data_IF_123792019663
#
_entry.id   IF_123792019663
#
_cell.length_a   1.000
_cell.length_b   1.000
_cell.length_c   1.000
_cell.angle_alpha   90.00
_cell.angle_beta   90.00
_cell.angle_gamma   90.00
#
_symmetry.space_group_name_H-M   'P 1'
#
loop_
_entity.id
_entity.type
_entity.pdbx_description
1 polymer ?
#
# COMPACT_ATOMS: atom_id res chain seq x y z
N UNK A 1 8.65 -13.38 6.62
CA UNK A 1 7.60 -14.36 5.98
C UNK A 1 7.04 -14.14 4.50
N UNK A 2 7.36 -15.57 3.81
CA UNK A 2 7.02 -14.91 2.58
C UNK A 2 5.66 -16.00 2.12
N UNK A 3 5.19 -15.41 1.11
CA UNK A 3 3.69 -15.76 0.91
C UNK A 3 3.31 -17.27 1.38
N UNK A 4 4.09 -18.27 0.58
CA UNK A 4 4.11 -19.51 0.56
C UNK A 4 4.03 -19.82 1.86
N UNK A 5 5.08 -19.57 3.37
CA UNK A 5 4.66 -19.89 3.98
C UNK A 5 3.19 -19.00 4.97
N UNK A 6 3.05 -18.20 4.57
CA UNK A 6 1.74 -17.75 4.94
C UNK A 6 0.79 -17.90 4.68
N UNK A 7 0.65 -18.55 3.79
CA UNK A 7 -0.41 -19.57 2.94
C UNK A 7 -0.13 -21.01 3.75
N UNK A 8 0.31 -21.33 4.06
CA UNK A 8 0.89 -22.77 4.99
C UNK A 8 -0.25 -22.40 6.43
N UNK A 9 0.51 -21.67 7.10
CA UNK A 9 -0.06 -20.86 8.47
C UNK A 9 -1.41 -20.73 8.67
N UNK A 10 -1.86 -19.63 7.35
CA UNK A 10 -3.67 -19.25 7.08
C UNK A 10 -4.72 -19.72 7.13
N UNK A 11 -3.76 -20.69 5.83
CA UNK A 11 -4.53 -21.95 4.67
C UNK A 11 -4.69 -21.09 3.70
N UNK A 12 -5.44 -21.78 2.58
CA UNK A 12 -5.02 -21.13 1.08
C UNK A 12 -6.23 -20.00 1.11
N UNK A 13 -7.73 -20.43 1.51
CA UNK A 13 -8.96 -19.94 1.41
C UNK A 13 -8.88 -18.30 1.82
N UNK A 14 -8.35 -18.82 3.51
CA UNK A 14 -7.85 -16.95 3.92
C UNK A 14 -6.91 -16.18 3.14
N UNK A 15 -5.80 -16.70 3.17
CA UNK A 15 -4.67 -16.01 1.93
C UNK A 15 -5.55 -15.43 0.90
N UNK A 16 -6.33 -16.30 0.27
CA UNK A 16 -6.61 -16.01 -1.14
C UNK A 16 -7.68 -14.54 -0.90
N UNK A 17 -8.58 -14.69 0.29
CA UNK A 17 -9.34 -13.24 0.40
C UNK A 17 -8.57 -12.14 1.14
N UNK A 18 -7.20 -12.34 1.69
CA UNK A 18 -6.64 -11.21 2.12
C UNK A 18 -5.90 -10.74 0.58
N UNK A 19 -5.71 -11.19 -0.63
CA UNK A 19 -5.25 -10.86 -1.27
C UNK A 19 -6.13 -10.46 -2.64
N UNK A 20 -7.22 -10.81 -2.45
CA UNK A 20 -8.63 -9.93 -2.89
C UNK A 20 -8.47 -8.75 -2.15
N UNK A 21 -8.11 -8.29 -0.76
CA UNK A 21 -7.88 -7.35 -0.35
C UNK A 21 -7.24 -6.36 -0.88
N UNK A 22 -5.93 -7.25 -0.70
CA UNK A 22 -4.49 -6.26 -1.36
C UNK A 22 -4.81 -6.03 -3.00
N UNK A 23 -5.66 -6.65 -3.59
CA UNK A 23 -5.98 -6.36 -5.11
C UNK A 23 -6.65 -5.23 -5.23
N UNK A 24 -7.82 -5.08 -4.00
CA UNK A 24 -8.85 -3.82 -4.40
C UNK A 24 -7.97 -2.28 -3.74
N UNK A 25 -7.20 -2.11 -2.37
CA UNK A 25 -6.05 -1.78 -2.23
C UNK A 25 -5.32 -1.31 -3.09
N UNK A 26 -4.71 -2.22 -3.98
CA UNK A 26 -3.95 -1.23 -5.30
C UNK A 26 -4.97 -0.98 -6.29
N UNK A 27 -6.16 -1.41 -6.68
CA UNK A 27 -6.41 -0.78 -7.32
C UNK A 27 -7.21 0.83 -7.21
N UNK A 28 -7.44 1.13 -6.02
CA UNK A 28 -7.99 2.47 -5.18
C UNK A 28 -7.08 3.15 -5.31
N UNK A 29 -5.82 2.92 -4.84
CA UNK A 29 -4.65 3.49 -4.80
C UNK A 29 -3.89 3.65 -6.18
N UNK A 30 -3.96 3.31 -7.20
CA UNK A 30 -4.12 3.50 -8.74
C UNK A 30 -5.07 4.26 -9.17
N UNK A 31 -6.04 3.94 -8.84
CA UNK A 31 -7.28 5.02 -9.36
C UNK A 31 -6.97 6.05 -9.18
N UNK A 32 -6.80 6.46 -7.45
CA UNK A 32 -7.06 7.78 -6.94
C UNK A 32 -5.78 8.68 -7.15
N UNK A 33 -4.62 7.99 -6.61
CA UNK A 33 -3.43 8.38 -6.67
C UNK A 33 -2.36 8.18 -7.98
N UNK A 34 -3.00 8.03 -9.34
CA UNK A 34 -1.80 7.73 -10.48
C UNK A 34 -1.47 9.04 -10.37
N UNK A 35 0.23 8.84 -10.34
CA UNK A 35 0.85 10.01 -11.09
C UNK A 35 2.07 9.54 -12.54
N UNK A 36 1.74 8.76 -12.68
CA UNK A 36 2.56 8.01 -13.78
C UNK A 36 3.94 7.70 -13.40
N UNK A 37 4.34 7.68 -12.05
CA UNK A 37 5.36 7.42 -11.99
C UNK A 37 5.82 6.61 -10.21
N UNK A 38 4.76 6.48 -9.61
CA UNK A 38 4.65 5.87 -8.01
C UNK A 38 3.87 4.03 -7.97
N UNK A 39 3.50 3.73 -8.92
CA UNK A 39 3.25 2.23 -9.03
C UNK A 39 3.65 1.54 -8.88
N UNK A 40 5.37 1.41 -9.09
CA UNK A 40 5.78 0.13 -8.62
C UNK A 40 5.98 0.30 -6.78
N UNK A 41 5.90 1.34 -6.26
CA UNK A 41 5.99 1.69 -5.12
C UNK A 41 4.16 1.37 -4.41
N UNK A 42 3.69 1.68 -4.76
CA UNK A 42 2.15 1.07 -4.40
C UNK A 42 2.28 -1.06 -4.69
N UNK A 43 2.46 -1.38 -5.49
CA UNK A 43 2.67 -2.31 -5.75
C UNK A 43 3.58 -3.17 -4.96
N UNK A 44 4.35 -2.89 -3.89
CA UNK A 44 5.46 -3.14 -3.16
C UNK A 44 4.90 -3.17 -1.66
N UNK A 45 4.61 -1.50 -1.54
CA UNK A 45 3.43 -1.45 -0.41
C UNK A 45 2.86 -2.40 0.29
N UNK A 46 1.76 -2.76 -0.92
CA UNK A 46 0.52 -3.62 -0.44
C UNK A 46 1.17 -4.51 -0.23
N UNK A 47 2.12 -5.64 -0.94
CA UNK A 47 2.66 -6.56 -0.33
C UNK A 47 3.26 -6.90 0.72
N UNK A 48 3.70 -5.78 1.18
CA UNK A 48 4.67 -6.28 2.08
C UNK A 48 4.18 -5.20 3.43
N UNK A 49 3.50 -4.20 3.46
CA UNK A 49 2.74 -3.51 4.57
C UNK A 49 0.97 -4.78 4.80
N UNK A 50 1.06 -5.04 6.36
CA UNK A 50 -0.46 -5.44 6.58
C UNK A 50 -1.75 -3.98 6.21
N UNK A 51 -2.71 -4.64 5.58
CA UNK A 51 -4.32 -4.02 4.81
C UNK A 51 -4.46 -3.48 6.30
N UNK A 52 -4.14 -3.19 7.34
CA UNK A 52 -5.08 -2.41 8.24
C UNK A 52 -4.00 -0.79 8.55
N UNK A 53 -2.49 -0.75 8.06
CA UNK A 53 -1.48 -0.20 7.43
C UNK A 53 -1.93 0.81 6.67
N UNK A 54 -2.06 -0.08 5.60
CA UNK A 54 -2.97 1.04 4.42
C UNK A 54 -4.04 1.90 4.51
N UNK A 55 -4.98 0.86 4.96
CA UNK A 55 -6.34 1.48 5.17
C UNK A 55 -6.26 2.29 6.45
N UNK A 56 -5.61 2.61 7.53
CA UNK A 56 -5.31 3.21 8.37
C UNK A 56 -4.75 5.17 7.48
N UNK A 57 -3.98 4.87 6.61
CA UNK A 57 -3.75 5.76 5.88
C UNK A 57 -4.44 5.91 5.33
N UNK A 58 -5.67 5.78 4.63
CA UNK A 58 -6.47 5.96 3.55
C UNK A 58 -7.51 6.51 3.93
N UNK A 59 -8.10 6.41 5.47
CA UNK A 59 -9.14 6.99 6.49
C UNK A 59 -8.52 8.14 6.48
N UNK A 60 -7.63 8.06 7.24
CA UNK A 60 -6.73 9.51 7.51
C UNK A 60 -6.73 10.61 6.84
N UNK A 61 -6.15 10.50 5.38
CA UNK A 61 -6.18 11.27 4.43
C UNK A 61 -8.12 11.79 3.60
N UNK A 62 -8.72 10.98 3.57
CA UNK A 62 -10.25 11.08 3.18
C UNK A 62 -10.75 11.96 4.29
N UNK A 63 -10.49 12.06 5.30
CA UNK A 63 -11.18 13.02 6.47
C UNK A 63 -10.53 14.44 6.48
N UNK A 64 -9.28 14.30 5.55
CA UNK A 64 -8.81 15.60 5.81
C UNK A 64 -8.92 16.15 4.61
N UNK A 65 -9.77 17.60 4.58
CA UNK A 65 -9.83 18.94 4.11
C UNK A 65 -9.09 19.54 2.69
N UNK A 66 -7.89 19.44 3.54
CA UNK A 66 -6.90 20.17 3.16
C UNK A 66 -5.80 19.03 1.97
N UNK A 67 -5.81 17.77 2.56
CA UNK A 67 -5.47 16.68 1.41
C UNK A 67 -6.50 16.89 0.50
N UNK A 68 -7.97 16.89 0.58
CA UNK A 68 -8.43 16.68 -0.75
C UNK A 68 -8.75 17.76 -1.47
N UNK A 69 -8.09 18.84 -1.45
CA UNK A 69 -7.50 20.25 -2.02
C UNK A 69 -6.57 20.29 -2.96
N UNK A 70 -5.85 19.05 -2.85
CA UNK A 70 -4.16 19.41 -2.86
C UNK A 70 -4.32 18.47 -4.99
N UNK A 71 -3.50 18.50 -5.49
CA UNK A 71 -3.27 18.23 -6.98
C UNK A 71 -3.20 16.43 -6.74
N UNK A 72 -3.74 15.58 -7.40
CA UNK A 72 -3.51 14.50 -7.40
C UNK A 72 -2.28 14.45 -7.53
N UNK A 73 -0.77 15.03 -8.22
CA UNK A 73 0.68 14.54 -7.47
C UNK A 73 0.84 14.79 -6.30
N UNK A 74 0.46 15.79 -5.39
CA UNK A 74 0.96 16.54 -4.38
C UNK A 74 -0.10 14.96 -3.61
N UNK A 75 -1.27 14.76 -3.92
CA UNK A 75 -1.83 13.66 -3.14
C UNK A 75 -1.00 12.01 -3.08
N UNK A 76 -0.80 11.98 -4.39
CA UNK A 76 0.27 11.02 -4.55
C UNK A 76 1.44 10.60 -3.99
N UNK A 77 2.08 12.09 -3.50
CA UNK A 77 3.04 12.34 -2.86
C UNK A 77 3.10 12.13 -1.39
N UNK A 78 2.08 12.33 -0.98
CA UNK A 78 1.85 12.41 0.27
C UNK A 78 1.45 10.67 0.63
N UNK A 79 0.65 10.22 0.23
CA UNK A 79 0.27 8.62 0.29
C UNK A 79 1.88 7.75 0.31
N UNK A 80 2.80 8.06 -1.32
CA UNK A 80 3.56 7.41 -0.96
C UNK A 80 4.91 7.57 0.33
N UNK A 81 4.57 8.94 0.90
CA UNK A 81 5.66 9.41 1.86
C UNK A 81 5.03 8.39 3.37
N UNK A 82 4.17 8.53 3.18
CA UNK A 82 3.46 7.86 4.86
C UNK A 82 3.57 6.22 4.36
N UNK A 83 3.33 5.88 3.33
CA UNK A 83 3.65 4.07 3.37
C UNK A 83 5.04 3.77 3.46
N UNK A 84 5.99 5.08 2.72
CA UNK A 84 7.62 4.90 2.96
C UNK A 84 7.85 5.00 4.45
N UNK A 85 7.55 5.90 5.15
CA UNK A 85 7.23 5.86 6.50
C UNK A 85 6.85 4.75 7.69
N UNK A 86 5.95 4.37 7.16
CA UNK A 86 4.94 2.96 7.71
C UNK A 86 6.61 1.79 7.33
N UNK A 87 6.69 1.39 6.28
CA UNK A 87 8.09 0.59 5.99
C UNK A 87 8.98 1.26 6.78
N UNK A 88 9.76 2.04 6.98
CA UNK A 88 10.95 2.49 7.57
C UNK A 88 10.91 2.29 8.86
N UNK A 89 9.60 2.71 9.41
CA UNK A 89 9.28 2.01 11.00
C UNK A 89 9.62 0.71 11.16
N UNK A 90 9.05 -0.40 9.98
CA UNK A 90 9.20 -1.58 10.20
C UNK A 90 11.03 -2.25 9.76
N UNK A 91 11.59 -1.36 9.34
CA UNK A 91 12.73 -1.85 8.73
C UNK A 91 12.86 -2.50 7.52
N UNK A 92 11.60 -1.87 6.52
CA UNK A 92 11.63 -2.77 5.64
C UNK A 92 11.75 -1.29 4.35
N UNK A 93 12.04 -1.60 3.45
CA UNK A 93 12.74 -1.00 2.31
C UNK A 93 11.20 -1.16 1.39
N UNK A 94 10.65 0.00 0.50
CA UNK A 94 10.42 -0.15 -0.19
C UNK A 94 10.41 0.29 -1.82
N UNK A 95 11.44 -1.14 -2.13
CA UNK A 95 12.46 -0.64 -3.15
C UNK A 95 12.15 -2.22 -3.76
N UNK A 96 12.34 -2.38 -4.95
CA UNK A 96 12.89 -3.54 -5.81
C UNK A 96 14.35 -4.26 -5.63
N UNK A 97 15.37 -4.94 -5.01
CA UNK A 97 15.94 -5.35 -5.39
C UNK A 97 16.18 -5.73 -6.68
N UNK A 98 17.54 -5.65 -7.19
CA UNK A 98 17.92 -5.90 -8.66
C UNK A 98 18.73 -7.33 -8.18
N UNK A 99 18.80 -8.16 -9.07
CA UNK A 99 19.49 -9.21 -9.35
C UNK A 99 20.82 -9.06 -9.25
#
# INVERSE_FOLDING_TARGET
MNDMGKAQQIGIPAYNAEQEEKRKILDFLLASYNDGRRKNLFCIAVNLLEIGEIENILQAVKSDKEFQGLSKKEQASIIAKQLQDIAANKGIALKLRKK
#
